data_IF_922142108177
#
_entry.id   IF_922142108177
#
_cell.length_a   1.000
_cell.length_b   1.000
_cell.length_c   1.000
_cell.angle_alpha   90.00
_cell.angle_beta   90.00
_cell.angle_gamma   90.00
#
_symmetry.space_group_name_H-M   'P 1'
#
loop_
_entity.id
_entity.type
_entity.pdbx_description
1 polymer ?
#
# COMPACT_ATOMS: atom_id res chain seq x y z
N UNK A 1 -12.44 4.09 -8.83
CA UNK A 1 -11.77 3.70 -10.01
C UNK A 1 -10.95 4.60 -10.33
N UNK A 2 -11.10 5.55 -10.67
CA UNK A 2 -10.69 6.41 -11.21
C UNK A 2 -9.57 6.87 -10.24
N UNK A 3 -9.94 6.57 -8.64
CA UNK A 3 -8.23 7.30 -7.57
C UNK A 3 -7.54 6.23 -7.60
N UNK A 4 -8.06 4.76 -7.68
CA UNK A 4 -6.81 3.31 -8.01
C UNK A 4 -5.95 3.96 -8.80
N UNK A 5 -6.51 4.36 -10.37
CA UNK A 5 -5.77 4.25 -11.45
C UNK A 5 -4.82 5.51 -11.16
N UNK A 6 -5.12 6.95 -10.23
CA UNK A 6 -4.32 7.96 -10.38
C UNK A 6 -3.40 7.42 -8.93
N UNK A 7 -3.27 7.77 -7.81
CA UNK A 7 -2.78 7.07 -7.32
C UNK A 7 -1.76 5.56 -7.52
N UNK A 8 -2.24 4.94 -8.43
CA UNK A 8 -1.30 3.72 -9.01
C UNK A 8 -0.22 4.63 -10.07
N UNK A 9 -1.31 5.11 -10.59
CA UNK A 9 -0.13 6.02 -11.91
C UNK A 9 0.68 6.79 -11.49
N UNK A 10 0.70 7.25 -10.29
CA UNK A 10 1.39 8.16 -9.34
C UNK A 10 2.74 7.62 -8.61
N UNK A 11 2.41 6.17 -8.23
CA UNK A 11 3.52 5.55 -7.29
C UNK A 11 4.45 4.85 -8.55
N UNK A 12 3.64 4.19 -9.45
CA UNK A 12 4.80 4.38 -10.74
C UNK A 12 5.82 5.31 -11.44
N UNK A 13 4.68 6.27 -12.02
CA UNK A 13 5.75 7.78 -12.05
C UNK A 13 7.37 7.93 -10.64
N UNK A 14 6.95 7.66 -9.75
CA UNK A 14 7.51 8.06 -8.46
C UNK A 14 9.02 7.02 -9.33
N UNK A 15 8.77 5.63 -9.10
CA UNK A 15 9.65 4.83 -9.48
C UNK A 15 10.26 4.84 -10.47
N UNK A 16 9.80 5.50 -11.50
CA UNK A 16 10.23 5.56 -13.00
C UNK A 16 11.26 6.64 -12.97
N UNK A 17 11.07 7.99 -12.14
CA UNK A 17 12.30 9.18 -11.67
C UNK A 17 13.21 8.30 -11.07
N UNK A 18 13.21 7.73 -9.90
CA UNK A 18 14.40 6.90 -9.08
C UNK A 18 15.89 6.94 -10.00
N UNK A 19 16.56 7.13 -9.44
CA UNK A 19 18.24 6.99 -10.09
C UNK A 19 18.41 5.79 -9.59
N UNK A 20 19.61 4.81 -10.46
CA UNK A 20 19.89 3.76 -9.95
C UNK A 20 20.63 3.58 -8.39
N UNK A 21 21.09 4.22 -8.03
CA UNK A 21 21.61 4.71 -6.39
C UNK A 21 20.37 4.23 -5.09
N UNK A 22 18.81 5.11 -5.49
CA UNK A 22 17.75 4.85 -4.89
C UNK A 22 17.98 3.46 -4.11
N UNK A 23 17.69 3.12 -5.31
CA UNK A 23 16.96 1.14 -5.20
C UNK A 23 17.87 0.71 -4.04
N UNK A 24 18.87 0.82 -3.95
CA UNK A 24 19.70 0.57 -2.33
C UNK A 24 19.64 1.09 -1.28
N UNK A 25 18.51 2.27 -1.09
CA UNK A 25 18.44 3.40 0.26
C UNK A 25 17.34 2.29 0.72
N UNK A 26 17.16 2.62 2.30
CA UNK A 26 16.26 2.03 3.04
C UNK A 26 14.89 2.47 2.33
N UNK A 27 13.99 1.84 2.46
CA UNK A 27 12.43 2.40 2.09
C UNK A 27 11.58 2.73 3.54
N UNK A 28 10.58 2.98 3.04
CA UNK A 28 10.03 2.98 4.68
C UNK A 28 9.89 1.99 5.03
N UNK A 29 9.21 1.16 4.58
CA UNK A 29 9.52 -0.48 5.08
C UNK A 29 10.25 -0.63 6.05
N UNK A 30 9.87 -1.24 7.07
CA UNK A 30 11.17 -1.58 7.87
C UNK A 30 12.26 -2.66 7.54
N UNK A 31 13.61 -2.51 7.12
CA UNK A 31 14.35 -3.86 7.01
C UNK A 31 14.08 -3.86 5.41
N UNK A 32 13.86 -3.12 4.70
CA UNK A 32 12.90 -3.39 3.02
C UNK A 32 14.21 -2.05 2.59
N UNK A 33 14.79 -2.47 1.20
CA UNK A 33 15.25 -1.67 0.68
C UNK A 33 14.15 -0.80 -0.49
N UNK A 34 14.84 -0.20 -1.14
CA UNK A 34 13.97 0.91 -1.88
C UNK A 34 13.54 -0.61 -3.52
N UNK A 35 14.25 -1.32 -3.53
CA UNK A 35 14.71 -2.39 -4.47
C UNK A 35 13.60 -3.28 -4.14
N UNK A 36 13.40 -3.76 -2.88
CA UNK A 36 12.64 -4.49 -2.22
C UNK A 36 11.36 -4.31 -2.23
N UNK A 37 10.63 -2.80 -1.99
CA UNK A 37 9.34 -2.02 -1.86
C UNK A 37 8.98 -2.44 -3.37
N UNK A 38 9.99 -1.78 -4.87
CA UNK A 38 9.32 -1.79 -5.73
C UNK A 38 9.28 -3.42 -6.37
N UNK A 39 9.79 -4.53 -6.16
CA UNK A 39 9.62 -6.17 -6.15
C UNK A 39 8.42 -6.35 -5.47
N UNK A 40 8.05 -5.95 -4.75
CA UNK A 40 6.71 -5.68 -3.86
C UNK A 40 5.50 -5.50 -4.26
N UNK A 41 5.69 -4.28 -4.71
CA UNK A 41 5.14 -3.61 -5.89
C UNK A 41 4.36 -4.55 -6.96
N UNK A 42 5.31 -5.14 -8.17
CA UNK A 42 5.17 -6.05 -9.14
C UNK A 42 4.58 -7.90 -8.35
N UNK A 43 4.61 -7.81 -7.33
CA UNK A 43 3.39 -8.97 -6.52
C UNK A 43 2.49 -8.11 -6.47
N UNK A 44 2.00 -7.05 -5.98
CA UNK A 44 0.65 -6.78 -5.72
C UNK A 44 0.16 -6.30 -7.09
N UNK A 45 0.60 -5.68 -8.30
CA UNK A 45 -0.05 -5.34 -9.49
C UNK A 45 -0.07 -7.22 -10.20
N UNK A 46 0.39 -8.29 -9.92
CA UNK A 46 0.19 -9.77 -10.51
C UNK A 46 -1.11 -10.01 -9.57
N UNK A 47 -1.58 -9.58 -8.07
CA UNK A 47 -2.55 -10.08 -7.28
C UNK A 47 -3.90 -8.72 -7.58
N UNK A 48 -3.89 -7.73 -7.88
CA UNK A 48 -4.60 -7.06 -8.81
C UNK A 48 -5.26 -7.64 -9.84
N UNK A 49 -3.76 -8.28 -10.99
CA UNK A 49 -3.85 -8.83 -12.44
C UNK A 49 -4.92 -10.29 -11.99
N UNK A 50 -4.91 -11.07 -10.96
CA UNK A 50 -5.40 -12.41 -10.20
C UNK A 50 -6.88 -12.04 -9.78
N UNK A 51 -6.88 -11.08 -9.12
CA UNK A 51 -7.87 -11.26 -8.33
C UNK A 51 -9.38 -10.35 -9.27
N UNK A 52 -9.11 -9.84 -10.19
CA UNK A 52 -9.97 -9.20 -10.96
C UNK A 52 -10.56 -10.00 -12.52
N UNK A 53 -10.00 -10.98 -12.66
CA UNK A 53 -9.98 -12.21 -13.05
C UNK A 53 -10.07 -13.68 -12.32
N UNK A 54 -10.73 -13.32 -11.08
CA UNK A 54 -11.34 -14.53 -10.15
C UNK A 54 -12.90 -14.23 -9.75
N UNK A 55 -13.92 -13.99 -10.64
CA UNK A 55 -15.24 -13.67 -10.36
C UNK A 55 -15.83 -14.90 -9.55
N UNK A 56 -16.63 -14.80 -8.57
CA UNK A 56 -17.41 -15.52 -7.60
C UNK A 56 -19.08 -15.22 -7.60
N UNK A 57 -19.44 -16.26 -7.52
CA UNK A 57 -21.21 -15.80 -7.46
C UNK A 57 -21.65 -16.23 -5.90
N UNK A 58 -20.62 -16.21 -5.45
CA UNK A 58 -21.02 -16.01 -3.76
C UNK A 58 -21.11 -14.65 -3.08
N UNK A 59 -21.79 -14.39 -2.01
CA UNK A 59 -22.76 -13.47 -1.84
C UNK A 59 -21.12 -12.72 -0.66
N UNK A 60 -21.13 -11.16 -0.72
CA UNK A 60 -19.99 -10.08 -0.53
C UNK A 60 -19.59 -10.63 0.91
N UNK A 61 -18.89 -11.59 1.55
CA UNK A 61 -18.15 -11.37 2.87
C UNK A 61 -17.37 -10.42 3.52
N UNK A 62 -16.98 -9.06 2.68
CA UNK A 62 -16.01 -8.36 2.70
C UNK A 62 -16.95 -7.10 2.15
N UNK A 63 -16.09 -5.62 2.99
CA UNK A 63 -15.92 -4.74 1.95
C UNK A 63 -13.94 -4.12 1.93
N UNK A 64 -14.19 -3.20 1.42
CA UNK A 64 -12.62 -2.43 1.30
C UNK A 64 -12.19 -2.48 2.52
N UNK A 65 -13.09 -1.81 3.77
CA UNK A 65 -12.50 -1.46 4.72
C UNK A 65 -12.12 -3.54 5.71
N UNK A 66 -13.14 -4.29 5.67
CA UNK A 66 -12.76 -5.68 6.27
C UNK A 66 -11.84 -6.84 5.59
N UNK A 67 -11.41 -5.93 3.99
CA UNK A 67 -10.28 -6.76 3.55
C UNK A 67 -9.11 -6.46 4.39
N UNK A 68 -8.64 -6.00 5.10
CA UNK A 68 -7.46 -5.19 6.17
C UNK A 68 -7.27 -6.16 7.27
N UNK A 69 -6.76 -7.13 8.07
CA UNK A 69 -6.24 -7.59 8.87
C UNK A 69 -5.58 -6.91 9.96
N UNK A 70 -6.35 -5.87 10.52
CA UNK A 70 -5.55 -5.41 12.24
C UNK A 70 -4.48 -5.86 12.68
N UNK A 71 -3.04 -5.51 12.69
CA UNK A 71 -2.94 -6.26 13.82
C UNK A 71 -1.97 -5.33 14.94
N UNK A 72 -1.42 -5.37 15.80
CA UNK A 72 -0.74 -4.18 16.71
C UNK A 72 0.78 -5.26 16.76
N UNK A 73 0.92 -6.31 16.05
CA UNK A 73 2.44 -6.66 16.15
C UNK A 73 3.11 -6.60 14.73
N UNK A 74 4.02 -5.63 15.09
CA UNK A 74 5.03 -5.34 13.49
C UNK A 74 5.05 -6.40 12.93
N UNK A 75 5.59 -6.84 12.02
CA UNK A 75 6.24 -7.85 11.47
C UNK A 75 7.58 -8.06 11.77
N UNK A 76 7.47 -9.76 12.13
CA UNK A 76 9.22 -9.83 12.77
C UNK A 76 9.88 -10.34 11.07
N UNK A 77 9.58 -9.74 10.30
CA UNK A 77 10.88 -10.49 8.94
C UNK A 77 10.58 -11.93 8.58
N UNK A 78 10.06 -12.59 9.13
CA UNK A 78 10.26 -14.37 9.58
C UNK A 78 9.18 -15.06 8.12
N UNK A 79 8.45 -14.13 7.79
CA UNK A 79 7.35 -14.39 7.14
C UNK A 79 7.92 -14.58 5.84
N UNK A 80 7.66 -16.09 5.16
CA UNK A 80 8.86 -16.89 4.09
C UNK A 80 8.39 -15.96 2.85
N UNK A 81 7.24 -15.09 2.70
CA UNK A 81 7.24 -14.79 1.26
C UNK A 81 7.83 -13.31 1.33
N UNK A 82 8.08 -12.93 2.50
CA UNK A 82 8.84 -11.45 2.76
C UNK A 82 10.18 -11.94 2.50
N UNK A 83 10.66 -12.86 3.26
CA UNK A 83 12.26 -13.52 2.53
C UNK A 83 12.44 -13.48 1.38
N UNK A 84 11.11 -14.01 0.15
CA UNK A 84 11.28 -14.40 -0.97
C UNK A 84 11.51 -12.84 -1.62
N UNK A 85 10.43 -11.88 -1.09
CA UNK A 85 10.14 -10.92 -2.15
C UNK A 85 12.02 -10.30 -1.85
N UNK A 86 12.68 -10.49 -1.01
CA UNK A 86 14.10 -9.57 -1.20
C UNK A 86 14.48 -10.75 -2.00
N UNK A 87 14.92 -11.96 -2.39
CA UNK A 87 15.77 -12.62 -2.50
C UNK A 87 15.27 -12.47 -4.12
N UNK A 88 13.78 -12.33 -4.63
CA UNK A 88 13.75 -12.09 -6.03
C UNK A 88 14.02 -10.38 -6.32
N UNK A 89 14.03 -9.70 -5.42
CA UNK A 89 14.48 -8.33 -5.65
C UNK A 89 16.42 -7.83 -6.31
N UNK A 90 16.87 -9.21 -4.91
CA UNK A 90 18.36 -8.78 -5.23
C UNK A 90 18.81 -9.41 -6.61
N UNK A 91 17.63 -10.40 -6.91
CA UNK A 91 17.80 -11.44 -8.54
C UNK A 91 18.05 -10.30 -9.85
N UNK A 92 17.12 -9.35 -9.71
CA UNK A 92 17.63 -8.10 -10.71
C UNK A 92 18.83 -8.10 -10.95
N UNK A 93 19.24 -7.74 -10.15
CA UNK A 93 21.34 -7.06 -9.59
C UNK A 93 20.88 -5.55 -10.97
N UNK A 94 20.12 -5.50 -12.02
CA UNK A 94 20.37 -4.34 -12.81
C UNK A 94 18.65 -3.54 -12.54
N UNK A 95 18.39 -1.68 -11.64
CA UNK A 95 17.11 -1.46 -11.33
C UNK A 95 16.40 -1.41 -12.39
N UNK A 96 17.00 -1.26 -13.75
CA UNK A 96 16.56 -1.02 -14.81
C UNK A 96 15.61 -2.58 -15.20
N UNK A 97 15.69 -3.40 -14.99
CA UNK A 97 15.20 -4.35 -15.25
C UNK A 97 14.02 -4.59 -14.41
N UNK A 98 14.34 -4.27 -13.12
CA UNK A 98 13.12 -4.30 -12.05
C UNK A 98 12.16 -3.33 -12.36
N UNK A 99 12.30 -1.95 -12.55
CA UNK A 99 11.45 -0.80 -13.39
C UNK A 99 10.89 -1.23 -14.46
N UNK A 100 11.37 -2.18 -15.24
CA UNK A 100 10.87 -2.16 -16.82
C UNK A 100 9.91 -3.58 -16.52
N UNK A 101 9.82 -4.16 -15.61
CA UNK A 101 8.62 -5.64 -14.80
C UNK A 101 7.62 -4.64 -14.29
N UNK A 102 7.85 -3.72 -13.28
CA UNK A 102 6.76 -2.80 -12.74
C UNK A 102 6.04 -2.09 -13.94
N UNK A 103 7.10 -2.06 -14.86
CA UNK A 103 6.16 -0.63 -15.69
C UNK A 103 4.87 -1.54 -16.61
N UNK A 104 5.46 -2.83 -17.01
CA UNK A 104 5.23 -3.74 -17.61
C UNK A 104 3.64 -4.36 -17.24
N UNK A 105 3.70 -4.92 -15.87
CA UNK A 105 2.91 -5.99 -15.18
C UNK A 105 1.70 -4.47 -14.63
N UNK A 106 2.21 -3.46 -14.12
CA UNK A 106 1.85 -1.95 -13.32
C UNK A 106 1.31 -1.45 -14.33
N UNK A 107 1.58 -1.29 -16.02
CA UNK A 107 0.24 -0.97 -16.52
C UNK A 107 -0.68 -1.93 -17.12
N UNK A 108 -0.45 -3.29 -16.84
CA UNK A 108 -1.76 -4.13 -17.30
C UNK A 108 -2.60 -3.98 -15.80
N UNK A 109 -1.91 -3.61 -14.65
CA UNK A 109 -2.83 -4.07 -13.35
C UNK A 109 -3.56 -2.97 -13.86
N UNK A 110 -3.00 -1.78 -13.92
CA UNK A 110 -4.18 -0.20 -14.41
C UNK A 110 -4.94 -0.25 -15.27
N UNK A 111 -4.52 -1.34 -16.40
CA UNK A 111 -5.84 -1.19 -17.77
C UNK A 111 -6.95 -2.30 -17.11
N UNK A 112 -6.33 -3.20 -16.51
CA UNK A 112 -7.64 -4.24 -15.81
C UNK A 112 -8.39 -3.30 -14.93
N UNK A 113 -7.54 -3.05 -13.97
CA UNK A 113 -8.92 -1.80 -12.71
C UNK A 113 -9.85 -0.93 -13.72
N UNK A 114 -9.12 -0.30 -15.15
CA UNK A 114 -10.42 0.88 -15.55
C UNK A 114 -11.38 -0.52 -16.68
N UNK A 115 -10.94 -1.81 -16.65
CA UNK A 115 -11.65 -2.39 -17.72
C UNK A 115 -12.91 -3.23 -15.98
N UNK A 116 -12.53 -3.21 -15.32
CA UNK A 116 -13.32 -4.24 -14.46
C UNK A 116 -14.65 -3.09 -14.58
N UNK A 117 -15.58 -4.28 -14.40
CA UNK A 117 -17.43 -3.47 -13.68
C UNK A 117 -16.64 -3.66 -12.04
N UNK A 118 -17.24 -2.70 -11.84
CA UNK A 118 -16.70 -1.81 -10.16
C UNK A 118 -17.86 -2.89 -9.46
N UNK A 119 -19.10 -3.64 -9.60
CA UNK A 119 -20.13 -4.30 -9.16
C UNK A 119 -19.65 -5.81 -9.35
N UNK A 120 -18.57 -6.43 -10.00
CA UNK A 120 -18.56 -7.99 -10.22
C UNK A 120 -17.60 -8.02 -8.97
N UNK A 121 -18.32 -9.69 -8.42
CA UNK A 121 -17.64 -10.29 -7.07
C UNK A 121 -16.76 -10.81 -7.42
N UNK A 122 -15.53 -10.53 -7.16
CA UNK A 122 -14.67 -11.09 -6.98
C UNK A 122 -13.88 -11.65 -5.68
N UNK A 123 -13.14 -12.88 -5.57
CA UNK A 123 -12.32 -13.78 -4.67
C UNK A 123 -11.18 -13.58 -4.60
N UNK A 124 -11.13 -13.42 -3.24
CA UNK A 124 -9.17 -13.17 -2.70
C UNK A 124 -9.04 -13.79 -1.25
N UNK A 125 -7.93 -14.37 -0.63
CA UNK A 125 -7.96 -14.71 0.31
C UNK A 125 -8.96 -15.26 1.33
N UNK A 126 -9.47 -16.54 0.79
CA UNK A 126 -10.83 -16.83 1.04
C UNK A 126 -11.97 -15.81 1.33
N UNK A 127 -11.92 -14.34 0.79
CA UNK A 127 -12.86 -13.30 1.13
C UNK A 127 -13.33 -13.40 -0.75
N UNK A 128 -14.78 -12.55 -0.25
CA UNK A 128 -15.79 -12.37 -1.46
C UNK A 128 -15.98 -10.74 -1.45
N UNK A 129 -15.31 -9.96 -2.15
CA UNK A 129 -15.85 -8.35 -2.60
C UNK A 129 -16.11 -8.05 -3.30
N UNK A 130 -16.48 -6.86 -4.28
CA UNK A 130 -16.86 -6.36 -5.08
C UNK A 130 -15.32 -5.53 -6.00
N UNK A 131 -14.99 -5.15 -6.97
CA UNK A 131 -14.23 -5.23 -7.93
C UNK A 131 -13.97 -3.82 -7.31
N UNK A 132 -14.91 -3.15 -7.33
CA UNK A 132 -14.97 -1.41 -6.82
C UNK A 132 -14.45 -1.68 -5.08
N UNK A 133 -14.64 -2.57 -4.59
CA UNK A 133 -14.54 -2.42 -2.70
C UNK A 133 -12.86 -3.00 -2.87
N UNK A 134 -12.23 -4.04 -3.19
CA UNK A 134 -10.80 -4.20 -3.91
C UNK A 134 -10.01 -3.48 -4.13
N UNK A 135 -10.46 -2.65 -5.42
CA UNK A 135 -9.12 -1.79 -5.52
C UNK A 135 -9.88 -0.46 -4.76
N UNK A 136 -10.49 0.04 -3.98
CA UNK A 136 -11.02 1.09 -3.22
C UNK A 136 -9.72 0.33 -2.01
N UNK A 137 -9.77 -0.62 -1.46
CA UNK A 137 -8.87 -1.18 -0.41
C UNK A 137 -7.07 -1.08 -1.05
N UNK A 138 -6.98 -1.21 -2.08
CA UNK A 138 -5.65 -0.86 -2.73
C UNK A 138 -5.30 0.46 -2.90
N UNK A 139 -6.10 1.01 -2.73
CA UNK A 139 -5.57 2.79 -2.54
C UNK A 139 -4.71 3.02 -1.40
N UNK A 140 -5.39 2.26 -0.29
CA UNK A 140 -4.12 2.66 0.89
C UNK A 140 -3.16 1.97 0.62
N UNK A 141 -3.08 0.74 -0.07
CA UNK A 141 -1.75 0.25 -0.03
C UNK A 141 -0.89 0.80 -1.31
N UNK A 142 -1.41 1.65 -2.15
CA UNK A 142 -0.48 2.37 -3.03
C UNK A 142 -0.64 3.79 -2.15
N UNK A 143 -1.01 3.99 -1.40
CA UNK A 143 -0.91 5.37 -0.50
C UNK A 143 0.10 5.16 0.23
N UNK A 144 0.19 3.42 0.96
CA UNK A 144 1.61 3.72 1.72
C UNK A 144 2.49 3.54 1.11
N UNK A 145 2.73 2.70 0.44
CA UNK A 145 3.96 2.28 -0.36
C UNK A 145 4.46 3.53 -1.31
N UNK A 146 3.31 4.50 -1.49
CA UNK A 146 3.88 5.49 -1.97
C UNK A 146 4.95 6.20 -0.68
N UNK A 147 4.40 6.54 0.26
CA UNK A 147 5.07 7.28 1.30
C UNK A 147 5.69 6.87 1.77
N UNK A 148 6.36 5.32 1.45
CA UNK A 148 7.26 4.34 2.01
C UNK A 148 8.84 4.70 1.09
N UNK A 149 8.22 4.59 -0.30
CA UNK A 149 9.27 4.47 -1.27
C UNK A 149 10.08 6.00 -1.33
N UNK A 150 8.99 7.27 -0.97
CA UNK A 150 9.65 8.47 -0.68
C UNK A 150 10.18 8.95 0.48
N UNK A 151 10.00 8.35 1.48
CA UNK A 151 10.50 8.23 3.08
C UNK A 151 12.07 8.49 3.02
N UNK A 152 13.13 8.44 2.31
CA UNK A 152 14.41 8.49 1.93
C UNK A 152 14.71 9.38 1.15
N UNK A 153 13.68 9.90 0.83
CA UNK A 153 13.90 10.46 -0.89
C UNK A 153 13.14 12.07 -0.53
N UNK A 154 13.95 13.42 -0.07
CA UNK A 154 12.82 14.17 0.31
C UNK A 154 12.71 15.60 -0.59
N UNK A 155 13.05 14.84 -2.12
CA UNK A 155 12.82 15.75 -3.39
C UNK A 155 11.54 15.15 -3.85
N UNK A 156 11.34 13.99 -3.50
CA UNK A 156 10.09 12.81 -3.96
C UNK A 156 8.42 14.10 -4.26
N UNK A 157 8.10 13.68 -5.33
CA UNK A 157 6.52 14.39 -5.13
C UNK A 157 5.56 13.04 -4.07
N UNK A 158 5.07 13.91 -2.90
CA UNK A 158 4.06 13.04 -2.21
C UNK A 158 2.63 12.58 -2.59
N UNK A 159 2.14 11.45 -2.40
CA UNK A 159 0.64 11.08 -2.91
C UNK A 159 -0.04 11.95 -3.31
N UNK A 160 -1.07 12.39 -3.95
CA UNK A 160 -2.00 13.06 -4.02
C UNK A 160 -2.99 13.60 -2.90
N UNK A 161 -3.90 14.71 -2.41
CA UNK A 161 -4.37 14.52 -1.19
C UNK A 161 -5.66 14.38 -1.19
N UNK A 162 -6.28 13.83 -2.47
CA UNK A 162 -7.29 12.80 -2.27
C UNK A 162 -6.68 11.54 -1.98
N UNK A 163 -5.87 11.07 -2.53
CA UNK A 163 -5.38 9.49 -1.77
C UNK A 163 -4.89 9.25 -0.31
N UNK A 164 -4.10 10.34 -0.01
CA UNK A 164 -3.92 10.35 1.47
C UNK A 164 -4.95 10.34 2.49
N UNK A 165 -6.38 11.40 2.19
CA UNK A 165 -7.54 11.59 2.88
C UNK A 165 -8.31 10.41 2.56
N UNK A 166 -8.70 9.66 1.56
CA UNK A 166 -9.13 8.67 1.54
C UNK A 166 -8.66 7.06 2.03
N UNK A 167 -7.33 7.22 2.16
CA UNK A 167 -6.68 6.03 2.95
C UNK A 167 -6.44 6.46 4.11
N UNK A 168 -7.04 7.40 5.01
CA UNK A 168 -7.01 8.08 6.12
C UNK A 168 -8.34 7.48 6.67
N UNK A 169 -9.56 7.59 5.72
CA UNK A 169 -10.89 7.64 6.19
C UNK A 169 -10.81 5.46 6.34
N UNK A 170 -10.16 5.30 5.28
CA UNK A 170 -10.43 3.80 5.07
C UNK A 170 -9.46 2.57 6.52
N UNK A 171 -8.61 3.71 6.89
CA UNK A 171 -7.83 3.39 7.69
C UNK A 171 -8.23 3.10 9.08
N UNK A 172 -9.22 4.58 9.30
CA UNK A 172 -9.60 4.77 10.31
C UNK A 172 -11.64 3.31 10.60
N UNK A 173 -12.50 3.24 9.34
CA UNK A 173 -13.10 2.63 9.51
C UNK A 173 -12.16 0.85 9.47
N UNK A 174 -10.97 0.57 9.33
CA UNK A 174 -10.99 -0.69 9.44
C UNK A 174 -10.12 -0.79 10.85
N UNK A 175 -9.54 0.09 11.80
CA UNK A 175 -9.62 0.03 13.30
C UNK A 175 -10.60 0.75 13.91
N UNK A 176 -11.62 0.98 13.35
CA UNK A 176 -12.80 1.59 14.63
C UNK A 176 -12.45 2.75 15.50
N UNK A 177 -11.04 3.39 15.05
CA UNK A 177 -10.75 4.75 15.65
C UNK A 177 -10.73 5.66 14.46
N UNK A 178 -11.00 6.84 15.53
CA UNK A 178 -10.88 8.46 14.36
C UNK A 178 -9.70 9.22 15.43
N UNK A 179 -8.84 9.53 14.21
CA UNK A 179 -7.77 9.79 14.53
C UNK A 179 -7.55 11.36 15.11
N UNK A 180 -7.30 12.07 15.60
CA UNK A 180 -7.57 13.96 15.84
C UNK A 180 -7.36 14.29 14.42
N UNK A 181 -7.97 15.54 14.85
CA UNK A 181 -8.17 16.36 13.30
C UNK A 181 -6.83 17.19 12.94
N UNK A 182 -6.13 17.36 14.47
CA UNK A 182 -4.46 18.24 14.41
C UNK A 182 -3.42 17.41 13.72
N UNK A 183 -3.95 16.19 13.42
CA UNK A 183 -2.97 15.42 12.69
C UNK A 183 -3.01 15.25 11.26
N UNK A 184 -2.54 15.49 10.24
CA UNK A 184 -2.90 15.48 9.21
C UNK A 184 -2.67 14.08 8.50
N UNK A 185 -3.21 13.48 7.03
CA UNK A 185 -3.68 12.38 6.74
C UNK A 185 -2.51 11.61 6.30
N UNK A 186 -1.37 12.25 6.05
CA UNK A 186 0.25 11.67 6.29
C UNK A 186 0.90 11.51 7.47
N UNK A 187 0.22 11.96 8.49
CA UNK A 187 0.77 11.86 9.42
C UNK A 187 0.03 10.75 10.30
N UNK A 188 -1.17 10.38 10.06
CA UNK A 188 -2.34 9.87 10.40
C UNK A 188 -1.61 7.93 9.63
N UNK A 189 -1.63 8.07 8.60
CA UNK A 189 -0.79 6.97 7.83
C UNK A 189 0.40 6.60 8.33
N UNK A 190 1.12 7.18 8.61
CA UNK A 190 2.65 7.08 8.90
C UNK A 190 2.70 6.62 10.15
N UNK A 191 1.87 7.38 11.27
CA UNK A 191 2.18 7.19 12.59
C UNK A 191 1.27 5.99 12.90
N UNK A 192 0.48 6.20 12.71
CA UNK A 192 -0.57 5.17 12.65
C UNK A 192 -0.67 3.60 12.32
N UNK A 193 0.49 3.42 10.99
CA UNK A 193 0.83 2.36 10.44
C UNK A 193 2.17 1.93 11.74
N UNK A 194 2.77 2.63 12.02
CA UNK A 194 3.90 2.51 12.95
C UNK A 194 5.29 2.64 11.56
N UNK A 195 4.93 3.48 10.46
CA UNK A 195 6.34 3.97 9.48
C UNK A 195 7.19 4.92 10.34
N UNK A 196 6.17 6.06 11.56
CA UNK A 196 7.05 7.16 11.76
C UNK A 196 6.25 7.11 13.76
N UNK A 197 7.28 7.10 13.83
CA UNK A 197 7.41 7.12 15.72
C UNK A 197 6.88 8.80 15.77
N UNK A 198 5.56 8.89 16.86
CA UNK A 198 4.86 10.37 17.31
C UNK A 198 6.05 11.13 17.65
N UNK A 199 5.77 12.20 17.60
CA UNK A 199 6.59 13.33 17.99
C UNK A 199 5.47 13.43 19.69
N UNK A 200 6.37 14.42 20.22
CA UNK A 200 5.43 14.71 21.63
C UNK A 200 4.46 15.43 21.77
N UNK A 201 4.42 16.28 20.81
CA UNK A 201 2.62 17.05 20.40
C UNK A 201 1.98 15.93 20.13
N UNK A 202 2.50 15.39 19.01
CA UNK A 202 1.23 13.89 18.12
C UNK A 202 0.82 13.26 19.13
N UNK A 203 2.20 12.31 20.00
CA UNK A 203 1.91 11.61 21.25
C UNK A 203 0.37 12.41 22.19
N UNK A 204 0.79 13.87 22.85
CA UNK A 204 0.12 14.30 23.26
C UNK A 204 -1.70 14.60 23.00
N UNK A 205 -1.78 14.97 21.45
CA UNK A 205 -2.77 14.98 20.54
C UNK A 205 -3.94 13.36 19.88
N UNK A 206 -3.10 11.92 20.08
CA UNK A 206 -3.73 10.95 20.26
C UNK A 206 -4.09 10.45 21.52
N UNK A 207 -3.15 11.19 22.96
CA UNK A 207 -3.73 10.56 23.83
C UNK A 207 -3.70 8.92 24.03
N UNK A 208 -4.80 8.62 24.57
CA UNK A 208 -4.80 7.05 25.04
C UNK A 208 -4.72 6.33 23.55
N UNK A 209 -4.95 7.08 22.36
CA UNK A 209 -5.16 6.04 21.28
C UNK A 209 -3.57 5.74 20.90
N UNK A 210 -2.22 6.57 21.31
CA UNK A 210 -0.92 6.27 21.35
C UNK A 210 -0.68 4.96 22.05
N UNK A 211 -1.45 4.52 22.87
CA UNK A 211 -1.49 2.88 23.46
C UNK A 211 -1.86 1.95 22.66
N UNK A 212 -2.43 2.15 21.81
CA UNK A 212 -3.28 1.06 20.31
C UNK A 212 -2.29 1.32 19.50
N UNK A 213 -1.20 1.76 19.14
CA UNK A 213 -0.51 1.85 17.74
C UNK A 213 0.63 1.00 17.65
N UNK A 214 1.43 0.25 16.64
CA UNK A 214 0.51 0.51 15.73
C UNK A 214 -0.27 -0.33 15.16
N UNK A 215 -1.24 0.28 14.48
CA UNK A 215 -1.99 -0.53 13.64
C UNK A 215 -1.56 -0.99 12.26
N UNK A 216 -1.18 -2.26 12.56
CA UNK A 216 -0.15 -2.98 11.04
C UNK A 216 -1.91 -3.73 10.28
N UNK A 217 -1.54 -3.20 8.91
CA UNK A 217 -2.24 -3.10 7.95
C UNK A 217 -1.76 -4.46 7.10
N UNK A 218 -2.24 -5.52 6.59
CA UNK A 218 -1.92 -7.15 6.10
C UNK A 218 -2.89 -7.64 5.82
#
# INVERSE_FOLDING_TARGET
>A
MELFTRSWAALRAAVAELDDEDFARPSGCTGWLVRDLVCHLVIDAQDVLITLVTPSQAATTHDAAGYWKITGTPPTGDDPLDALTVRLAAAYRDPALLRFHLDDVGSAAGRAAELADPGLRVATQDMVLTAGDYLSAYVLEWTLHHLDLISHLPDSQPPAADALAHSRRLLESATGVTFPASLSDSDVLTVGTGRRVPTGAERAALGDLAGRLPFVVG
#
